data_IF_460697220571
#
_entry.id   IF_460697220571
#
_cell.length_a   1.000
_cell.length_b   1.000
_cell.length_c   1.000
_cell.angle_alpha   90.00
_cell.angle_beta   90.00
_cell.angle_gamma   90.00
#
_symmetry.space_group_name_H-M   'P 1'
#
loop_
_entity.id
_entity.type
_entity.pdbx_description
1 polymer ?
#
# COMPACT_ATOMS: atom_id res chain seq x y z
N UNK A 1 -16.70 33.91 7.83
CA UNK A 1 -16.15 32.95 7.48
C UNK A 1 -14.49 33.07 7.36
N UNK A 2 -13.49 32.42 7.90
CA UNK A 2 -12.13 32.53 7.77
C UNK A 2 -11.68 31.76 7.20
N UNK A 3 -11.23 32.17 6.11
CA UNK A 3 -10.19 31.20 5.54
C UNK A 3 -8.48 31.08 6.02
N UNK A 4 -8.12 29.83 6.35
CA UNK A 4 -6.64 29.08 6.28
C UNK A 4 -6.21 28.80 4.86
N UNK A 5 -4.80 28.92 4.90
CA UNK A 5 -4.34 27.50 3.93
C UNK A 5 -2.68 27.13 4.54
N UNK A 6 -1.99 26.96 4.31
CA UNK A 6 -0.76 25.59 4.71
C UNK A 6 -0.02 24.99 3.73
N UNK A 7 1.35 26.19 3.68
CA UNK A 7 1.91 25.65 2.53
C UNK A 7 2.80 24.15 2.99
N UNK A 8 2.96 23.25 2.37
CA UNK A 8 2.94 21.41 2.51
C UNK A 8 4.37 21.24 1.54
N UNK A 9 4.73 22.19 0.39
CA UNK A 9 5.74 21.87 -0.53
C UNK A 9 5.56 20.39 -1.16
N UNK A 10 5.09 19.46 -0.82
CA UNK A 10 4.59 18.11 -1.56
C UNK A 10 3.18 17.81 -1.28
N UNK A 11 2.47 17.05 -2.44
CA UNK A 11 1.25 16.88 -2.73
C UNK A 11 0.97 15.16 -1.45
N UNK A 12 1.72 15.02 -1.56
CA UNK A 12 1.74 13.63 -0.40
C UNK A 12 1.23 14.22 1.30
N UNK A 13 2.24 15.23 1.59
CA UNK A 13 2.21 15.91 2.77
C UNK A 13 0.59 17.24 2.90
N UNK A 14 0.34 17.36 1.78
CA UNK A 14 -0.53 18.33 1.68
C UNK A 14 -2.05 17.02 1.55
N UNK A 15 -2.17 15.61 0.96
CA UNK A 15 -2.79 15.06 1.38
C UNK A 15 -3.20 14.08 2.71
N UNK A 16 -1.66 14.14 3.76
CA UNK A 16 -1.82 13.69 4.45
C UNK A 16 -2.32 14.64 5.71
N UNK A 17 -2.02 15.61 5.66
CA UNK A 17 -3.05 16.94 6.47
C UNK A 17 -3.92 16.86 6.11
N UNK A 18 -4.39 16.70 4.78
CA UNK A 18 -5.74 17.20 4.80
C UNK A 18 -6.91 16.14 5.55
N UNK A 19 -6.52 15.07 4.99
CA UNK A 19 -6.67 13.27 6.27
C UNK A 19 -6.95 13.68 7.48
N UNK A 20 -5.60 14.14 8.43
CA UNK A 20 -5.71 14.80 9.51
C UNK A 20 -6.99 15.53 9.90
N UNK A 21 -7.07 16.82 9.24
CA UNK A 21 -7.65 18.04 9.34
C UNK A 21 -9.42 17.45 9.08
N UNK A 22 -9.71 16.87 7.84
CA UNK A 22 -10.91 16.14 7.87
C UNK A 22 -11.40 15.38 9.11
N UNK A 23 -10.22 14.37 9.58
CA UNK A 23 -10.94 13.91 10.63
C UNK A 23 -10.96 14.09 12.31
N UNK A 24 -10.20 15.33 12.41
CA UNK A 24 -10.04 16.50 13.25
C UNK A 24 -11.58 17.17 13.42
N UNK A 25 -11.87 17.81 12.43
CA UNK A 25 -13.13 18.84 12.22
C UNK A 25 -14.08 18.08 11.97
N UNK A 26 -14.29 17.04 11.34
CA UNK A 26 -15.47 16.32 10.92
C UNK A 26 -16.69 16.94 9.88
N UNK A 27 -16.40 17.44 9.22
CA UNK A 27 -16.68 18.94 8.31
C UNK A 27 -18.42 17.79 7.73
N UNK A 28 -19.40 18.72 7.77
CA UNK A 28 -20.11 18.37 7.69
C UNK A 28 -21.02 17.53 5.45
N UNK A 29 -19.72 18.64 4.77
CA UNK A 29 -20.12 18.43 3.62
C UNK A 29 -18.90 17.40 2.93
N UNK A 30 -17.91 17.20 3.45
CA UNK A 30 -16.83 16.23 3.16
C UNK A 30 -17.43 14.79 2.74
N UNK A 31 -18.47 14.50 3.20
CA UNK A 31 -19.18 13.03 3.04
C UNK A 31 -18.62 12.64 1.98
N UNK A 32 -18.52 13.46 0.73
CA UNK A 32 -18.14 13.38 -1.10
C UNK A 32 -17.32 13.17 -1.66
N UNK A 33 -16.27 13.51 -1.09
CA UNK A 33 -14.85 13.76 -1.20
C UNK A 33 -14.09 12.27 -0.60
N UNK A 34 -15.24 11.44 -0.06
CA UNK A 34 -14.44 9.80 0.58
C UNK A 34 -14.82 9.20 -0.02
N UNK A 35 -15.61 9.53 -1.58
CA UNK A 35 -15.30 8.21 -2.60
C UNK A 35 -14.72 8.47 -3.42
N UNK A 36 -13.66 8.28 -3.27
CA UNK A 36 -12.46 8.26 -3.69
C UNK A 36 -13.05 7.05 -4.97
N UNK A 37 -12.46 6.91 -6.27
CA UNK A 37 -12.86 6.25 -6.95
C UNK A 37 -12.82 4.80 -6.93
N UNK A 38 -12.60 4.33 -6.15
CA UNK A 38 -11.58 3.38 -5.56
C UNK A 38 -12.70 2.55 -5.19
N UNK A 39 -12.96 1.85 -5.91
CA UNK A 39 -13.92 0.48 -5.47
C UNK A 39 -13.52 -1.25 -5.14
N UNK A 40 -12.72 -0.93 -5.50
CA UNK A 40 -11.87 -2.62 -5.50
C UNK A 40 -10.48 -2.58 -5.01
N UNK A 41 -10.91 -3.70 -3.94
CA UNK A 41 -9.26 -3.80 -3.39
C UNK A 41 -8.75 -5.25 -3.80
N UNK A 42 -7.46 -5.56 -3.72
CA UNK A 42 -6.58 -7.02 -3.75
C UNK A 42 -6.73 -7.03 -2.18
N UNK A 43 -7.20 -8.21 -1.48
CA UNK A 43 -6.61 -8.85 0.16
C UNK A 43 -6.01 -9.97 0.25
N UNK A 44 -5.37 -10.60 0.75
CA UNK A 44 -4.98 -12.00 1.72
C UNK A 44 -5.21 -12.37 2.53
N UNK A 45 -5.20 -13.40 2.91
CA UNK A 45 -5.55 -13.97 4.31
C UNK A 45 -4.46 -15.72 3.75
N UNK A 46 -4.59 -16.24 5.16
CA UNK A 46 -3.55 -17.61 5.05
C UNK A 46 -5.20 -18.57 5.05
N UNK A 47 -4.80 -19.48 4.61
CA UNK A 47 -6.14 -20.55 4.82
C UNK A 47 -5.69 -21.36 5.88
N UNK A 48 -6.88 -22.15 6.13
CA UNK A 48 -6.68 -23.57 7.24
C UNK A 48 -5.70 -24.40 7.01
N UNK A 49 -5.51 -24.54 5.45
CA UNK A 49 -4.29 -25.44 5.10
C UNK A 49 -2.81 -24.71 5.43
N UNK A 50 -2.56 -23.71 5.45
CA UNK A 50 -1.76 -22.54 5.30
C UNK A 50 -1.07 -22.58 4.40
N UNK A 51 -1.74 -22.05 3.20
CA UNK A 51 -1.56 -21.34 2.05
C UNK A 51 -1.81 -20.37 1.92
N UNK A 52 -1.08 -19.01 1.25
CA UNK A 52 -1.56 -17.57 1.57
C UNK A 52 -2.37 -17.63 0.51
N UNK A 53 -3.60 -16.79 0.58
CA UNK A 53 -4.55 -16.82 -0.73
C UNK A 53 -4.84 -14.73 -0.91
N UNK A 54 -4.62 -15.00 -2.30
CA UNK A 54 -5.15 -13.59 -3.13
C UNK A 54 -6.64 -13.91 -2.85
N UNK A 55 -7.40 -12.50 -3.11
CA UNK A 55 -8.60 -12.35 -3.55
C UNK A 55 -9.01 -10.57 -3.84
N UNK A 56 -10.28 -10.46 -4.68
CA UNK A 56 -10.24 -8.92 -4.99
C UNK A 56 -12.08 -9.08 -4.73
N UNK A 57 -12.60 -7.70 -3.51
CA UNK A 57 -13.59 -7.59 -3.54
C UNK A 57 -13.62 -6.00 -3.98
N UNK A 58 -15.19 -5.73 -3.88
CA UNK A 58 -15.51 -4.22 -3.49
C UNK A 58 -15.09 -3.76 -1.75
N UNK A 59 -14.65 -2.65 -1.83
CA UNK A 59 -13.79 -1.99 -0.58
C UNK A 59 -14.82 -1.77 0.57
N UNK A 60 -14.57 -2.71 1.49
CA UNK A 60 -15.61 -2.28 2.78
C UNK A 60 -14.83 -1.86 3.76
N UNK A 61 -15.61 -1.59 4.63
CA UNK A 61 -14.59 -1.25 6.04
C UNK A 61 -14.02 -2.24 7.05
N UNK A 62 -14.30 -3.18 6.77
CA UNK A 62 -13.87 -4.34 7.41
C UNK A 62 -12.40 -4.81 7.45
N UNK A 63 -11.60 -4.47 6.59
CA UNK A 63 -10.35 -4.97 6.10
C UNK A 63 -9.79 -4.03 5.31
N UNK A 64 -8.41 -3.50 5.86
CA UNK A 64 -7.78 -2.68 4.86
C UNK A 64 -6.96 -3.36 3.85
N UNK A 65 -6.89 -2.99 2.33
CA UNK A 65 -7.08 -3.84 0.91
C UNK A 65 -5.70 -3.37 1.13
N UNK A 66 -4.12 -4.39 0.13
CA UNK A 66 -3.00 -4.55 -0.39
C UNK A 66 -2.81 -3.44 -1.35
N UNK A 67 -3.85 -3.03 -2.17
CA UNK A 67 -3.73 -2.49 -3.23
C UNK A 67 -5.29 -2.00 -3.61
N UNK A 68 -5.99 -0.74 -3.77
CA UNK A 68 -7.26 -0.04 -4.27
C UNK A 68 -7.12 0.11 -6.30
N UNK A 69 -8.33 0.17 -6.43
CA UNK A 69 -8.59 -0.21 -7.99
C UNK A 69 -9.45 0.39 -8.81
N UNK A 70 -10.00 1.51 -9.56
CA UNK A 70 -11.51 2.00 -9.69
C UNK A 70 -12.22 1.00 -10.34
N UNK A 71 -11.82 0.08 -10.69
CA UNK A 71 -12.42 -1.10 -11.45
C UNK A 71 -12.63 -2.33 -11.23
N UNK A 72 -13.27 -3.23 -11.90
CA UNK A 72 -12.92 -4.70 -11.44
C UNK A 72 -12.00 -5.09 -12.64
N UNK A 73 -12.32 -4.78 -13.85
CA UNK A 73 -11.02 -4.97 -14.81
C UNK A 73 -9.61 -5.10 -14.68
N UNK A 74 -9.08 -3.74 -13.68
CA UNK A 74 -8.14 -3.45 -13.40
C UNK A 74 -7.97 -4.18 -12.64
N UNK A 75 -8.44 -3.92 -11.57
CA UNK A 75 -7.99 -5.26 -10.37
C UNK A 75 -7.49 -7.23 -10.81
N UNK A 76 -8.04 -7.29 -11.91
CA UNK A 76 -8.40 -8.60 -12.19
C UNK A 76 -7.44 -8.48 -12.85
N UNK A 77 -6.38 -7.45 -13.70
CA UNK A 77 -5.45 -7.53 -14.46
C UNK A 77 -4.40 -7.55 -14.04
N UNK A 78 -4.34 -6.42 -12.39
CA UNK A 78 -2.78 -6.41 -11.77
C UNK A 78 -2.92 -8.16 -11.09
N UNK A 79 -3.83 -8.73 -10.68
CA UNK A 79 -3.76 -9.78 -9.85
C UNK A 79 -3.25 -11.17 -11.04
N UNK A 80 -4.12 -11.48 -12.29
CA UNK A 80 -3.60 -12.08 -13.39
C UNK A 80 -2.03 -12.00 -13.79
N UNK A 81 -1.75 -10.67 -13.79
CA UNK A 81 0.26 -10.11 -14.21
C UNK A 81 0.92 -10.81 -12.80
N UNK A 82 0.26 -10.80 -11.41
CA UNK A 82 0.84 -11.27 -10.01
C UNK A 82 1.14 -12.69 -10.22
N UNK A 83 0.41 -13.57 -10.82
CA UNK A 83 -0.23 -15.06 -11.03
C UNK A 83 0.66 -15.45 -11.71
N UNK A 84 0.99 -14.77 -13.15
CA UNK A 84 1.77 -15.39 -14.00
C UNK A 84 3.50 -15.11 -13.81
N UNK A 85 3.44 -13.69 -13.19
CA UNK A 85 4.85 -13.14 -12.51
C UNK A 85 5.69 -14.22 -11.50
N UNK A 86 4.83 -14.31 -10.89
CA UNK A 86 5.04 -15.44 -9.39
C UNK A 86 4.52 -16.83 -9.24
N UNK A 87 4.32 -17.55 -10.59
CA UNK A 87 3.52 -18.61 -10.89
C UNK A 87 2.74 -18.83 -10.13
N UNK A 88 1.91 -18.50 -9.32
CA UNK A 88 0.67 -18.53 -8.54
C UNK A 88 -0.44 -19.33 -8.99
N UNK A 89 -1.27 -19.92 -7.95
CA UNK A 89 -2.40 -20.86 -8.30
C UNK A 89 -3.88 -19.89 -8.51
N UNK A 90 -4.23 -19.84 -9.51
CA UNK A 90 -5.12 -18.86 -9.80
C UNK A 90 -6.47 -19.18 -8.93
N UNK A 91 -6.98 -20.31 -8.37
CA UNK A 91 -7.69 -21.00 -7.82
C UNK A 91 -7.33 -20.16 -6.02
N UNK A 92 -5.67 -20.31 -5.55
CA UNK A 92 -5.81 -19.50 -4.62
C UNK A 92 -6.24 -18.46 -4.65
N UNK A 93 -5.87 -17.42 -5.79
CA UNK A 93 -5.88 -16.11 -6.26
C UNK A 93 -7.23 -15.82 -6.23
N UNK A 94 -8.38 -16.36 -6.22
CA UNK A 94 -9.73 -16.40 -6.58
C UNK A 94 -10.12 -16.02 -7.74
N UNK A 95 -9.45 -16.67 -9.01
CA UNK A 95 -9.35 -16.50 -10.12
C UNK A 95 -10.59 -16.99 -10.89
N UNK A 96 -10.16 -18.05 -10.33
CA UNK A 96 -10.91 -19.60 -10.83
C UNK A 96 -11.37 -20.66 -9.24
N UNK A 97 -13.10 -20.86 -9.91
CA UNK A 97 -13.49 -21.10 -8.97
C UNK A 97 -14.24 -22.85 -10.11
N UNK A 98 -13.49 -23.70 -9.01
CA UNK A 98 -13.97 -25.48 -9.24
C UNK A 98 -13.72 -25.92 -8.24
N UNK A 99 -14.25 -27.26 -8.75
CA UNK A 99 -14.06 -28.48 -7.52
C UNK A 99 -13.25 -29.09 -7.37
N UNK A 100 -12.25 -29.32 -9.15
CA UNK A 100 -11.35 -29.77 -9.22
C UNK A 100 -10.19 -28.81 -9.39
N UNK A 101 -8.63 -29.47 -9.76
CA UNK A 101 -7.89 -28.61 -9.93
C UNK A 101 -8.00 -27.45 -11.21
N UNK A 102 -6.99 -26.31 -11.07
CA UNK A 102 -7.52 -25.10 -12.09
C UNK A 102 -7.09 -25.44 -13.53
N UNK A 103 -7.47 -24.45 -14.11
CA UNK A 103 -7.24 -24.67 -15.58
C UNK A 103 -5.68 -24.57 -15.55
N UNK A 104 -4.76 -23.75 -15.11
CA UNK A 104 -2.83 -23.91 -15.05
C UNK A 104 -2.73 -24.61 -14.19
N UNK A 105 -3.43 -25.38 -14.00
CA UNK A 105 -2.35 -26.46 -13.44
C UNK A 105 -2.79 -27.73 -14.55
N UNK A 106 -3.76 -27.68 -15.02
CA UNK A 106 -4.07 -29.03 -16.25
C UNK A 106 -3.06 -28.74 -17.20
N UNK A 107 -2.73 -27.40 -17.81
CA UNK A 107 -1.65 -26.92 -18.88
C UNK A 107 -0.05 -26.60 -18.13
N UNK A 108 0.04 -27.12 -17.02
CA UNK A 108 1.64 -26.87 -16.14
C UNK A 108 1.83 -25.65 -16.02
N UNK A 109 0.96 -24.50 -15.97
CA UNK A 109 1.08 -23.29 -15.54
C UNK A 109 1.08 -22.74 -13.98
N UNK A 110 1.14 -23.76 -13.30
CA UNK A 110 1.25 -23.83 -11.83
C UNK A 110 1.98 -24.93 -11.06
N UNK A 111 2.67 -25.32 -10.12
CA UNK A 111 2.82 -25.93 -9.52
C UNK A 111 1.85 -27.00 -8.74
N UNK A 112 0.72 -26.90 -9.08
CA UNK A 112 -0.42 -27.85 -8.42
C UNK A 112 -0.94 -27.57 -7.07
N UNK A 113 -0.65 -26.01 -6.16
CA UNK A 113 -0.96 -25.93 -5.18
C UNK A 113 -2.24 -25.88 -4.58
N UNK A 114 -3.53 -25.87 -5.45
CA UNK A 114 -4.72 -26.24 -5.54
C UNK A 114 -5.35 -27.78 -5.85
N UNK A 115 -4.23 -28.81 -5.51
CA UNK A 115 -4.24 -30.29 -5.99
C UNK A 115 -3.55 -30.51 -5.18
N UNK A 116 -2.64 -29.85 -4.02
CA UNK A 116 -2.11 -30.50 -2.95
C UNK A 116 -0.66 -31.16 -3.30
N UNK A 117 -0.41 -31.21 -4.67
CA UNK A 117 1.11 -30.95 -5.18
C UNK A 117 2.21 -30.25 -4.86
N UNK A 118 1.97 -29.38 -4.66
CA UNK A 118 3.02 -28.00 -4.23
C UNK A 118 2.62 -27.66 -2.60
N UNK A 119 3.42 -28.01 -1.74
CA UNK A 119 3.10 -27.58 -0.30
C UNK A 119 3.16 -26.32 0.31
N UNK A 120 2.38 -25.83 0.79
CA UNK A 120 2.30 -24.26 1.69
C UNK A 120 3.42 -23.41 1.33
N UNK A 121 4.74 -24.23 2.29
CA UNK A 121 5.94 -23.65 2.47
C UNK A 121 6.47 -23.31 1.09
N UNK A 122 6.88 -24.18 0.03
CA UNK A 122 7.13 -23.99 -1.54
C UNK A 122 6.28 -22.72 -2.30
N UNK A 123 4.83 -22.86 -1.95
CA UNK A 123 4.37 -21.84 -2.49
C UNK A 123 4.36 -20.61 -1.87
N UNK A 124 4.11 -20.25 -0.77
CA UNK A 124 4.31 -18.93 0.09
C UNK A 124 5.14 -18.57 -0.16
N UNK A 125 6.27 -19.25 -0.28
CA UNK A 125 7.87 -17.87 -0.65
C UNK A 125 7.33 -17.29 -1.99
N UNK A 126 6.95 -17.42 -2.84
CA UNK A 126 6.69 -16.62 -4.36
C UNK A 126 5.62 -15.98 -3.86
N UNK A 127 4.70 -16.15 -2.81
CA UNK A 127 2.94 -15.13 -2.47
C UNK A 127 3.80 -14.63 -1.26
N UNK A 128 4.44 -14.66 -0.70
CA UNK A 128 5.46 -13.68 0.21
C UNK A 128 6.07 -12.60 -0.88
N UNK A 129 6.82 -12.88 -1.81
CA UNK A 129 7.71 -12.15 -2.30
C UNK A 129 6.45 -11.40 -3.50
N UNK A 130 5.42 -12.00 -3.98
CA UNK A 130 4.06 -11.27 -4.68
C UNK A 130 3.09 -10.19 -3.26
N UNK A 131 3.29 -10.99 -2.42
CA UNK A 131 2.92 -9.42 -1.33
C UNK A 131 4.00 -8.78 -1.25
N UNK A 132 4.80 -8.08 -1.14
CA UNK A 132 5.95 -7.43 -1.06
C UNK A 132 5.79 -6.43 -2.27
N UNK A 133 5.37 -7.01 -3.30
CA UNK A 133 4.85 -5.70 -4.10
C UNK A 133 3.47 -4.81 -4.19
N UNK A 134 3.14 -5.08 -2.66
CA UNK A 134 1.62 -4.61 -2.48
C UNK A 134 1.93 -3.83 -1.12
N UNK A 135 2.66 -4.47 -0.31
CA UNK A 135 3.24 -4.15 0.88
C UNK A 135 4.32 -3.75 1.78
N UNK A 136 4.33 -2.70 2.12
CA UNK A 136 5.82 -2.10 2.66
C UNK A 136 5.98 -2.98 4.05
N UNK A 137 5.04 -4.20 4.28
CA UNK A 137 5.65 -5.29 5.28
C UNK A 137 6.66 -5.51 5.79
N UNK A 138 6.97 -5.35 7.13
CA UNK A 138 7.96 -5.30 7.99
C UNK A 138 9.37 -4.15 7.46
N UNK A 139 9.27 -3.62 6.62
CA UNK A 139 10.00 -2.28 5.83
C UNK A 139 10.27 -0.94 6.91
N UNK A 140 11.16 -0.73 7.00
CA UNK A 140 11.41 0.74 7.51
C UNK A 140 12.03 1.60 6.31
N UNK A 141 11.34 2.97 6.47
CA UNK A 141 11.86 3.98 5.66
C UNK A 141 11.14 4.87 5.53
N UNK A 142 12.03 6.13 4.54
CA UNK A 142 11.99 7.30 4.75
C UNK A 142 11.09 7.64 3.06
N UNK A 143 9.76 8.47 3.08
CA UNK A 143 10.03 9.29 1.81
C UNK A 143 9.94 10.02 1.64
N UNK A 144 11.16 10.56 1.31
CA UNK A 144 11.54 12.22 0.61
C UNK A 144 10.68 12.87 -0.51
N UNK A 145 10.58 14.00 -0.52
CA UNK A 145 10.22 14.69 -0.94
C UNK A 145 10.33 16.07 -0.75
N UNK A 146 10.00 16.87 -1.86
CA UNK A 146 9.99 18.79 -2.16
C UNK A 146 9.61 19.06 -0.50
N UNK A 147 10.04 20.11 -0.11
CA UNK A 147 9.98 21.28 1.51
C UNK A 147 9.24 22.20 0.50
N UNK A 148 9.16 22.85 1.62
CA UNK A 148 8.52 24.33 1.50
C UNK A 148 9.07 25.28 0.71
N UNK A 149 10.32 24.91 0.94
CA UNK A 149 11.35 25.82 0.01
C UNK A 149 12.35 25.07 -0.36
N UNK A 150 13.20 25.63 -1.06
CA UNK A 150 14.19 24.68 -2.23
C UNK A 150 15.09 23.68 -0.97
N UNK A 151 15.66 24.60 -0.22
CA UNK A 151 16.73 24.31 1.03
C UNK A 151 15.78 23.40 1.82
N UNK A 152 14.78 23.53 1.80
CA UNK A 152 13.81 22.26 2.52
C UNK A 152 13.40 20.77 2.16
N UNK A 153 13.28 19.56 2.53
CA UNK A 153 12.82 18.46 2.09
C UNK A 153 11.31 18.43 2.99
N UNK A 154 10.70 17.13 2.85
CA UNK A 154 9.73 16.47 3.95
C UNK A 154 10.39 15.22 3.66
N UNK A 155 10.08 14.52 4.72
CA UNK A 155 10.37 12.99 5.44
C UNK A 155 9.01 12.36 5.72
N UNK A 156 8.50 11.44 5.27
CA UNK A 156 6.98 10.55 5.50
C UNK A 156 7.94 9.70 5.97
N UNK A 157 7.59 9.35 7.57
CA UNK A 157 8.14 7.89 7.96
C UNK A 157 7.63 6.67 7.92
N UNK A 158 7.99 5.48 7.72
CA UNK A 158 7.28 4.58 7.47
C UNK A 158 8.07 3.30 8.48
N UNK A 159 7.54 2.54 9.70
CA UNK A 159 7.86 1.80 10.11
C UNK A 159 6.89 0.69 10.34
N UNK A 160 7.65 -0.68 10.05
CA UNK A 160 7.00 -2.12 10.03
C UNK A 160 5.78 -1.85 9.13
N UNK A 161 6.24 -1.23 8.08
CA UNK A 161 5.21 -1.29 7.30
C UNK A 161 3.95 0.00 7.64
N UNK A 162 4.00 0.37 8.65
CA UNK A 162 3.01 1.23 9.52
C UNK A 162 3.64 3.06 9.14
N UNK A 163 2.56 3.98 8.59
CA UNK A 163 2.92 5.47 9.06
C UNK A 163 2.90 5.78 10.27
N UNK A 164 4.00 6.46 10.56
CA UNK A 164 4.33 7.37 11.51
C UNK A 164 4.59 8.32 12.02
N UNK A 165 4.57 9.10 11.10
CA UNK A 165 4.76 10.48 11.29
C UNK A 165 5.24 10.95 9.71
N UNK A 166 5.56 12.69 9.74
CA UNK A 166 6.20 13.17 8.90
C UNK A 166 6.97 14.21 9.74
N UNK A 167 7.48 15.06 8.84
CA UNK A 167 8.22 16.14 9.40
C UNK A 167 8.95 16.71 7.73
N UNK A 168 9.76 18.58 8.40
CA UNK A 168 10.76 18.91 7.45
C UNK A 168 12.22 18.77 8.09
N UNK A 169 12.88 18.46 7.28
CA UNK A 169 14.65 18.90 7.22
C UNK A 169 15.61 19.75 6.31
N UNK A 170 16.24 20.45 6.93
CA UNK A 170 16.87 21.22 5.89
C UNK A 170 18.05 20.40 5.09
N UNK A 171 17.92 20.44 3.90
CA UNK A 171 19.15 19.36 3.30
C UNK A 171 20.45 19.75 3.55
N UNK A 172 21.07 21.14 4.19
CA UNK A 172 22.13 21.55 4.39
C UNK A 172 22.56 20.22 5.84
N UNK A 173 21.51 19.78 6.76
CA UNK A 173 21.80 19.21 8.14
C UNK A 173 21.80 17.55 7.68
N UNK A 174 21.80 17.07 6.53
CA UNK A 174 22.06 16.11 6.03
C UNK A 174 23.62 15.55 6.38
N UNK A 175 24.05 16.18 6.77
CA UNK A 175 25.85 16.09 7.30
C UNK A 175 25.59 14.86 8.76
N UNK A 176 24.33 15.01 9.03
CA UNK A 176 24.29 14.63 10.55
C UNK A 176 23.42 12.77 10.25
N UNK A 177 23.29 12.77 8.99
CA UNK A 177 22.61 11.01 8.86
C UNK A 177 21.62 11.24 8.47
N UNK A 178 20.40 9.58 8.98
CA UNK A 178 19.49 9.86 9.17
C UNK A 178 18.89 9.75 10.92
N UNK A 179 19.79 10.46 11.42
CA UNK A 179 19.39 10.92 12.83
C UNK A 179 18.43 12.86 12.75
N UNK A 180 19.10 13.09 11.81
CA UNK A 180 18.17 14.33 11.72
C UNK A 180 17.19 14.64 10.93
N UNK A 181 17.40 13.37 10.05
CA UNK A 181 15.47 12.89 9.46
C UNK A 181 14.53 12.46 10.86
N UNK A 182 15.11 11.63 11.08
CA UNK A 182 14.51 10.90 12.75
C UNK A 182 14.01 11.88 13.62
N UNK A 183 14.59 12.76 14.12
CA UNK A 183 14.13 13.94 14.45
C UNK A 183 13.41 14.97 14.23
N UNK A 184 13.16 15.36 13.12
CA UNK A 184 12.09 16.24 12.58
C UNK A 184 10.82 15.62 12.29
N UNK A 185 10.72 14.58 12.98
CA UNK A 185 9.47 13.56 12.30
C UNK A 185 8.25 14.31 13.56
N UNK A 186 7.42 14.30 13.34
CA UNK A 186 6.79 14.80 14.47
C UNK A 186 5.72 13.29 14.10
N UNK A 187 5.21 12.16 14.73
CA UNK A 187 4.62 11.48 14.99
C UNK A 187 3.47 11.64 15.21
N UNK A 188 2.16 10.52 14.40
CA UNK A 188 1.06 11.01 14.11
C UNK A 188 0.75 9.04 13.69
N UNK A 189 -1.02 9.23 14.00
CA UNK A 189 -1.38 7.76 14.47
C UNK A 189 -1.54 7.20 13.02
N UNK A 190 -1.63 6.11 12.50
CA UNK A 190 -1.53 5.33 11.44
C UNK A 190 -2.84 4.90 11.23
N UNK A 191 -3.70 4.95 10.27
CA UNK A 191 -4.97 4.48 9.87
C UNK A 191 -5.03 4.34 8.30
N UNK A 192 -6.32 3.58 7.42
CA UNK A 192 -6.61 3.24 6.37
C UNK A 192 -6.43 4.21 5.78
N UNK A 193 -6.97 5.45 5.96
CA UNK A 193 -7.38 6.83 4.56
C UNK A 193 -5.53 6.90 4.92
N UNK A 194 -4.62 6.86 5.37
CA UNK A 194 -3.69 7.22 5.35
C UNK A 194 -2.54 6.28 4.66
N UNK A 195 -2.87 5.12 4.70
CA UNK A 195 -1.98 3.78 4.14
C UNK A 195 -2.67 4.64 2.19
N UNK A 196 -4.14 4.37 2.51
CA UNK A 196 -4.38 4.46 0.81
C UNK A 196 -3.67 5.85 0.13
N UNK A 197 -3.87 6.93 0.62
CA UNK A 197 -3.07 7.66 0.36
C UNK A 197 -1.84 7.67 0.05
N UNK A 198 -0.77 7.20 0.61
CA UNK A 198 0.81 6.50 0.94
C UNK A 198 0.89 6.19 -0.56
N UNK A 199 0.07 4.89 -0.32
CA UNK A 199 0.35 3.86 -1.44
C UNK A 199 -0.11 4.30 -3.05
N UNK A 200 -1.58 4.73 -2.88
CA UNK A 200 -1.79 5.58 -4.06
C UNK A 200 -0.91 6.86 -4.70
N UNK A 201 -0.47 7.34 -4.27
CA UNK A 201 0.45 7.97 -4.26
C UNK A 201 2.12 8.00 -5.02
N UNK A 202 2.69 6.68 -4.40
CA UNK A 202 4.03 6.11 -4.54
C UNK A 202 3.92 5.20 -5.93
N UNK A 203 2.19 4.94 -6.07
CA UNK A 203 2.03 4.25 -7.58
C UNK A 203 2.32 5.51 -8.95
N UNK A 204 1.34 6.71 -8.17
CA UNK A 204 1.35 7.48 -9.58
C UNK A 204 2.17 8.07 -9.63
N UNK A 205 3.05 8.98 -8.57
CA UNK A 205 4.11 9.66 -8.74
C UNK A 205 5.43 9.85 -8.14
N UNK A 206 6.44 10.09 -8.85
CA UNK A 206 8.38 10.12 -8.47
C UNK A 206 8.21 11.13 -7.17
N UNK A 207 8.54 10.17 -6.16
CA UNK A 207 8.96 10.81 -5.15
C UNK A 207 10.70 11.02 -5.15
N UNK A 208 11.15 12.03 -4.50
CA UNK A 208 13.20 12.43 -5.08
C UNK A 208 13.81 11.31 -4.37
N UNK A 209 13.27 10.56 -3.35
CA UNK A 209 13.74 9.44 -2.81
C UNK A 209 13.19 8.59 -1.51
N UNK A 210 14.02 7.33 -1.80
CA UNK A 210 13.20 6.44 -0.38
C UNK A 210 14.46 5.87 -0.12
N UNK A 211 14.64 5.81 1.74
CA UNK A 211 15.46 5.38 2.58
C UNK A 211 15.01 4.73 3.14
N UNK A 212 15.74 3.43 3.01
CA UNK A 212 15.47 2.55 3.98
C UNK A 212 16.66 2.82 5.53
N UNK A 213 15.78 2.39 6.63
CA UNK A 213 16.68 2.26 7.89
C UNK A 213 16.61 0.95 8.78
#
# INVERSE_FOLDING_TARGET
ADISWEHTGSELIALLLESAEIKAKKPLFNRAQRRTGFRWGIYSHTDEQGYIRFGYRNVRDDAVPLSLFTSREKVRAKLEQIIQEYELCQKLCGMYDTDGPCFHRQVSLCRGACSGEEKPSSYNERAMQALDEFIFTGRNFFIIDSGRDPEERCAVKIVNGKYSGYGYFNINDVGFGLTAIHDCIKGAADNRDIQIIIKGYLRNHRVERIIDF
#
